data_IF_751519667719
#
_entry.id   IF_751519667719
#
_cell.length_a   1.000
_cell.length_b   1.000
_cell.length_c   1.000
_cell.angle_alpha   90.00
_cell.angle_beta   90.00
_cell.angle_gamma   90.00
#
_symmetry.space_group_name_H-M   'P 1'
#
loop_
_entity.id
_entity.type
_entity.pdbx_description
1 polymer ?
#
# COMPACT_ATOMS: atom_id res chain seq x y z
N UNK A 1 13.13 6.31 -16.72
CA UNK A 1 12.51 4.44 -16.08
C UNK A 1 11.27 4.41 -16.26
N UNK A 2 10.68 3.79 -17.75
CA UNK A 2 8.67 3.52 -17.44
C UNK A 2 8.49 2.36 -16.66
N UNK A 3 7.95 2.08 -16.19
CA UNK A 3 7.43 0.36 -15.66
C UNK A 3 6.28 0.64 -17.10
N UNK A 4 5.82 -0.26 -17.83
CA UNK A 4 4.93 -0.23 -19.06
C UNK A 4 3.36 0.38 -18.09
N UNK A 5 3.53 1.44 -18.36
CA UNK A 5 2.25 2.43 -17.81
C UNK A 5 0.88 1.56 -18.17
N UNK A 6 1.03 0.20 -18.94
CA UNK A 6 -0.57 -0.49 -18.98
C UNK A 6 -0.47 -1.47 -17.66
N UNK A 7 0.52 -2.01 -17.64
CA UNK A 7 0.44 -3.16 -16.97
C UNK A 7 0.32 -3.01 -15.66
N UNK A 8 1.59 -1.57 -15.45
CA UNK A 8 0.67 -0.92 -13.78
C UNK A 8 -0.34 -0.56 -13.32
N UNK A 9 -1.21 0.07 -14.63
CA UNK A 9 -2.26 0.59 -14.51
C UNK A 9 -3.17 -0.69 -14.23
N UNK A 10 -2.89 -1.54 -14.69
CA UNK A 10 -3.90 -2.86 -14.22
C UNK A 10 -4.03 -3.41 -13.18
N UNK A 11 -2.45 -3.85 -12.70
CA UNK A 11 -2.06 -4.29 -11.65
C UNK A 11 -2.41 -3.20 -10.39
N UNK A 12 -2.68 -2.25 -10.44
CA UNK A 12 -3.10 -0.95 -9.72
C UNK A 12 -4.80 -1.29 -9.27
N UNK A 13 -5.55 -1.13 -10.39
CA UNK A 13 -6.72 -2.03 -10.53
C UNK A 13 -7.26 -3.10 -9.72
N UNK A 14 -6.37 -4.14 -10.04
CA UNK A 14 -6.60 -5.20 -9.19
C UNK A 14 -6.23 -5.08 -7.63
N UNK A 15 -5.51 -4.29 -7.45
CA UNK A 15 -5.06 -4.05 -5.75
C UNK A 15 -6.12 -2.97 -5.61
N UNK A 16 -6.87 -2.08 -5.76
CA UNK A 16 -8.15 -1.85 -5.53
C UNK A 16 -8.77 -2.31 -5.21
N UNK A 17 -9.43 -3.00 -6.33
CA UNK A 17 -10.39 -4.47 -6.32
C UNK A 17 -10.63 -5.38 -4.88
N UNK A 18 -9.01 -5.63 -4.68
CA UNK A 18 -9.04 -6.59 -3.59
C UNK A 18 -9.34 -6.03 -2.13
N UNK A 19 -9.04 -4.28 -2.32
CA UNK A 19 -8.62 -3.56 -1.02
C UNK A 19 -10.22 -3.36 -0.35
N UNK A 20 -9.91 -3.59 0.91
CA UNK A 20 -11.72 -3.56 1.32
C UNK A 20 -12.05 -1.87 1.29
N UNK A 21 -13.39 -2.37 1.07
CA UNK A 21 -13.70 -0.43 0.91
C UNK A 21 -13.65 0.09 1.76
N UNK A 22 -13.61 1.42 1.68
CA UNK A 22 -13.59 2.90 2.94
C UNK A 22 -14.87 2.67 3.51
N UNK A 23 -15.18 2.66 4.57
CA UNK A 23 -16.29 3.05 4.86
C UNK A 23 -16.12 4.67 5.62
N UNK A 24 -17.10 5.81 4.22
CA UNK A 24 -17.03 6.92 4.78
C UNK A 24 -18.08 7.50 5.11
N UNK A 25 -18.97 6.51 5.80
CA UNK A 25 -20.07 7.32 6.40
C UNK A 25 -19.64 8.11 7.51
N UNK A 26 -20.06 9.59 7.65
CA UNK A 26 -19.76 10.39 8.74
C UNK A 26 -18.29 11.01 8.64
N UNK A 27 -17.84 11.43 7.13
CA UNK A 27 -17.20 12.10 6.73
C UNK A 27 -18.05 13.06 5.74
N UNK A 28 -17.60 14.64 5.84
CA UNK A 28 -17.71 15.32 5.25
C UNK A 28 -17.46 15.32 3.26
N UNK A 29 -17.86 16.05 2.40
CA UNK A 29 -17.07 15.36 1.73
C UNK A 29 -16.15 15.70 0.92
N UNK A 30 -15.38 16.86 1.74
CA UNK A 30 -14.13 17.45 1.90
C UNK A 30 -12.99 16.58 2.35
N UNK A 31 -13.55 15.84 3.31
CA UNK A 31 -12.82 14.72 4.00
C UNK A 31 -12.88 13.41 3.33
N UNK A 32 -13.94 13.23 3.19
CA UNK A 32 -14.08 12.02 1.78
C UNK A 32 -12.83 12.31 1.05
N UNK A 33 -13.14 13.05 0.25
CA UNK A 33 -12.43 13.51 -1.09
C UNK A 33 -10.94 13.19 -0.35
N UNK A 34 -10.21 13.82 0.98
CA UNK A 34 -8.82 14.15 1.07
C UNK A 34 -8.24 12.29 1.37
N UNK A 35 -9.22 11.79 2.28
CA UNK A 35 -9.24 10.49 2.40
C UNK A 35 -8.85 9.69 0.65
N UNK A 36 -9.53 9.92 0.18
CA UNK A 36 -10.12 9.16 -1.49
C UNK A 36 -8.08 9.37 -1.78
N UNK A 37 -7.90 10.66 -1.81
CA UNK A 37 -6.32 11.17 -2.35
C UNK A 37 -5.10 10.48 -2.09
N UNK A 38 -5.26 10.63 -0.43
CA UNK A 38 -4.56 9.52 0.83
C UNK A 38 -4.32 8.28 -0.04
N UNK A 39 -5.74 7.54 0.05
CA UNK A 39 -5.69 6.41 -0.30
C UNK A 39 -5.01 5.62 -1.93
N UNK A 40 -5.37 6.79 -2.94
CA UNK A 40 -4.43 6.61 -4.05
C UNK A 40 -2.91 6.99 -3.96
N UNK A 41 -2.55 7.94 -2.86
CA UNK A 41 -1.14 7.88 -3.20
C UNK A 41 -0.54 6.88 -2.22
N UNK A 42 -1.22 6.39 -1.13
CA UNK A 42 -0.46 5.37 -0.43
C UNK A 42 -0.65 3.91 -1.31
N UNK A 43 -1.76 3.48 -1.87
CA UNK A 43 -1.80 2.21 -2.66
C UNK A 43 -0.51 2.32 -3.85
N UNK A 44 -0.40 3.54 -4.53
CA UNK A 44 0.26 3.81 -5.74
C UNK A 44 2.25 3.17 -4.98
N UNK A 45 2.41 4.36 -4.42
CA UNK A 45 3.55 3.88 -3.76
C UNK A 45 3.95 2.56 -3.28
N UNK A 46 2.65 2.25 -2.32
CA UNK A 46 3.18 0.41 -1.93
C UNK A 46 3.01 -0.08 -2.93
N UNK A 47 2.29 -0.50 -4.04
CA UNK A 47 2.85 -1.06 -5.15
C UNK A 47 3.86 -1.14 -5.76
N UNK A 48 4.34 0.25 -5.93
CA UNK A 48 5.79 0.44 -6.93
C UNK A 48 6.85 0.40 -5.66
N UNK A 49 6.59 0.23 -4.37
CA UNK A 49 7.68 -0.24 -3.59
C UNK A 49 7.61 -1.86 -4.07
N UNK A 50 6.32 -2.59 -3.55
CA UNK A 50 6.28 -4.03 -3.94
C UNK A 50 7.29 -4.56 -5.56
N UNK A 51 6.79 -4.07 -6.30
CA UNK A 51 7.42 -3.65 -7.72
C UNK A 51 9.49 -3.58 -7.85
N UNK A 52 9.59 -3.07 -7.09
CA UNK A 52 10.75 -2.63 -7.11
C UNK A 52 11.71 -3.52 -5.63
N UNK A 53 10.81 -4.42 -4.56
CA UNK A 53 11.67 -4.94 -3.83
C UNK A 53 11.49 -6.28 -4.29
N UNK A 54 11.15 -6.99 -4.92
CA UNK A 54 10.43 -8.19 -6.07
C UNK A 54 11.80 -7.96 -6.86
N UNK A 55 11.82 -6.72 -8.04
CA UNK A 55 12.63 -6.90 -8.89
C UNK A 55 14.39 -6.99 -8.58
N UNK A 56 14.62 -6.72 -7.02
CA UNK A 56 15.71 -6.34 -6.48
C UNK A 56 15.84 -8.19 -6.18
N UNK A 57 14.79 -8.30 -5.61
CA UNK A 57 14.65 -9.77 -4.45
C UNK A 57 15.27 -11.08 -5.90
N UNK A 58 14.53 -10.80 -6.95
CA UNK A 58 15.12 -11.37 -8.10
C UNK A 58 15.77 -11.55 -9.27
N UNK A 59 16.73 -10.33 -8.80
CA UNK A 59 17.51 -9.62 -9.85
C UNK A 59 16.86 -9.97 -11.18
N UNK A 60 16.07 -9.35 -11.42
CA UNK A 60 15.31 -9.27 -12.70
C UNK A 60 14.54 -7.33 -12.58
N UNK A 61 15.06 -6.83 -13.57
CA UNK A 61 15.06 -5.49 -14.27
C UNK A 61 13.42 -5.14 -14.52
N UNK A 62 12.90 -4.17 -13.76
CA UNK A 62 11.26 -3.85 -13.64
C UNK A 62 10.65 -3.77 -14.89
N UNK A 63 11.14 -3.21 -15.98
CA UNK A 63 10.35 -3.60 -17.12
C UNK A 63 11.07 -4.98 -17.82
N UNK A 64 11.74 -6.06 -17.56
CA UNK A 64 11.88 -7.58 -17.82
C UNK A 64 10.86 -8.18 -16.47
N UNK A 65 10.63 -7.63 -15.62
CA UNK A 65 9.59 -8.80 -15.04
C UNK A 65 8.73 -9.56 -15.40
N UNK A 66 8.70 -10.90 -15.19
CA UNK A 66 7.25 -11.67 -16.12
C UNK A 66 6.34 -11.43 -15.21
N UNK A 67 5.08 -11.42 -16.69
CA UNK A 67 3.68 -11.44 -15.63
C UNK A 67 3.26 -12.54 -14.99
N UNK A 68 3.49 -13.43 -14.86
CA UNK A 68 3.65 -14.61 -14.31
C UNK A 68 3.84 -13.94 -12.55
N UNK A 69 4.26 -13.00 -12.59
CA UNK A 69 4.63 -12.45 -10.77
C UNK A 69 3.60 -11.51 -10.53
N UNK A 70 2.74 -11.06 -11.64
CA UNK A 70 1.51 -10.39 -11.48
C UNK A 70 0.80 -10.65 -10.43
N UNK A 71 0.59 -11.97 -10.67
CA UNK A 71 -0.93 -12.10 -9.08
C UNK A 71 0.38 -12.49 -7.81
N UNK A 72 1.43 -12.44 -7.63
CA UNK A 72 2.21 -11.93 -6.80
C UNK A 72 2.78 -10.90 -6.25
N UNK A 73 2.60 -9.73 -7.10
CA UNK A 73 2.63 -8.43 -6.72
C UNK A 73 2.12 -7.70 -5.94
N UNK A 74 0.28 -8.19 -6.55
CA UNK A 74 -1.20 -8.12 -6.01
C UNK A 74 -1.23 -8.07 -4.79
N UNK A 75 -0.92 -9.96 -4.69
CA UNK A 75 -1.56 -10.12 -3.23
C UNK A 75 -0.53 -9.78 -1.82
N UNK A 76 1.19 -9.49 -2.29
CA UNK A 76 2.26 -8.76 -1.73
C UNK A 76 1.75 -7.58 -0.96
N UNK A 77 1.55 -6.31 -2.05
CA UNK A 77 0.58 -5.19 -1.78
C UNK A 77 -0.20 -4.89 -1.43
N UNK A 78 -1.17 -5.93 -1.03
CA UNK A 78 -2.16 -5.98 -0.44
C UNK A 78 -2.00 -6.00 1.07
N UNK A 79 -1.54 -7.39 1.15
CA UNK A 79 -0.73 -7.88 2.44
C UNK A 79 -0.35 -6.85 2.97
N UNK A 80 0.39 -6.34 2.65
CA UNK A 80 1.47 -4.85 3.37
C UNK A 80 0.32 -3.95 3.32
N UNK A 81 -0.45 -3.67 2.72
CA UNK A 81 -1.39 -2.61 3.00
C UNK A 81 -2.08 -3.11 4.37
N UNK A 82 -2.92 -4.16 4.10
CA UNK A 82 -3.30 -4.28 5.54
C UNK A 82 -2.80 -4.76 6.46
N UNK A 83 -1.64 -5.96 6.65
CA UNK A 83 -1.06 -6.09 7.82
C UNK A 83 -0.55 -4.86 8.72
N UNK A 84 -0.57 -3.63 8.22
CA UNK A 84 0.20 -2.21 8.34
C UNK A 84 -0.82 -1.22 9.00
N UNK A 85 -2.04 -1.33 8.84
CA UNK A 85 -3.15 -0.80 8.98
C UNK A 85 -2.96 0.79 8.11
N UNK A 86 -2.44 0.67 6.91
CA UNK A 86 -2.02 1.99 6.27
C UNK A 86 -3.07 2.61 5.65
N UNK A 87 -4.70 2.43 5.43
CA UNK A 87 -5.50 2.55 5.19
C UNK A 87 -6.40 3.02 6.03
N UNK A 88 -6.33 2.81 7.60
CA UNK A 88 -7.30 2.46 8.93
C UNK A 88 -7.75 3.99 9.40
N UNK A 89 -9.03 3.90 9.39
CA UNK A 89 -9.93 5.75 9.53
C UNK A 89 -9.79 5.18 11.41
N UNK A 90 -8.91 5.84 12.09
CA UNK A 90 -9.31 5.84 13.44
C UNK A 90 -10.26 6.83 14.09
N UNK A 91 -11.19 6.30 14.35
CA UNK A 91 -12.64 7.23 14.84
C UNK A 91 -12.55 7.46 16.46
N UNK A 92 -11.64 8.55 17.18
CA UNK A 92 -11.88 8.88 18.30
C UNK A 92 -10.84 8.22 18.91
N UNK A 93 -10.23 8.56 20.02
CA UNK A 93 -9.51 8.69 21.35
C UNK A 93 -8.44 6.76 20.89
N UNK A 94 -8.56 5.99 20.80
CA UNK A 94 -7.81 4.69 19.92
C UNK A 94 -6.56 5.16 19.16
N UNK A 95 -6.52 6.69 18.37
CA UNK A 95 -5.87 7.17 17.40
C UNK A 95 -4.10 7.28 18.44
N UNK A 96 -3.62 5.92 18.24
CA UNK A 96 -2.34 5.88 18.72
C UNK A 96 -1.09 6.73 18.94
N UNK A 97 -0.51 7.11 20.10
CA UNK A 97 0.92 8.16 20.85
C UNK A 97 1.33 8.81 19.54
N UNK A 98 0.68 9.69 18.87
CA UNK A 98 1.38 11.26 18.72
C UNK A 98 -0.07 12.28 18.65
N UNK A 99 -0.72 12.59 18.90
CA UNK A 99 -2.08 13.91 18.92
C UNK A 99 -2.16 14.32 20.56
N UNK A 100 -1.71 15.81 20.12
CA UNK A 100 -2.14 17.01 20.20
C UNK A 100 -3.50 17.52 20.08
N UNK A 101 -4.05 16.75 20.46
CA UNK A 101 -5.39 17.31 20.01
C UNK A 101 -6.24 17.04 21.01
N UNK A 102 -7.15 17.87 22.23
CA UNK A 102 -8.00 16.99 23.33
C UNK A 102 -9.56 18.34 22.74
N UNK A 103 -10.85 17.57 22.41
CA UNK A 103 -12.13 18.36 22.65
C UNK A 103 -12.98 16.86 22.42
N UNK A 104 -13.86 16.79 23.40
CA UNK A 104 -15.21 16.58 23.64
C UNK A 104 -15.79 17.66 23.02
N UNK A 105 -16.82 16.74 22.04
CA UNK A 105 -18.01 16.77 21.82
C UNK A 105 -18.33 16.86 20.23
N UNK A 106 -16.78 17.11 18.97
CA UNK A 106 -17.08 16.88 17.75
C UNK A 106 -15.76 15.89 17.64
N UNK A 107 -16.49 14.33 17.23
CA UNK A 107 -15.84 13.18 16.39
C UNK A 107 -14.43 13.43 15.54
N UNK A 108 -13.36 13.77 15.86
CA UNK A 108 -12.40 14.47 14.58
C UNK A 108 -12.03 12.92 13.87
N UNK A 109 -11.96 12.66 12.99
CA UNK A 109 -11.43 11.57 12.58
C UNK A 109 -9.78 11.47 11.80
N UNK A 110 -8.87 10.98 11.97
CA UNK A 110 -7.71 11.05 12.57
C UNK A 110 -7.30 10.47 11.11
N UNK A 111 -6.41 10.83 10.17
CA UNK A 111 -5.73 9.74 9.00
C UNK A 111 -4.19 9.84 9.55
N UNK A 112 -3.41 8.67 9.05
CA UNK A 112 -2.35 8.71 9.14
C UNK A 112 -2.12 9.24 8.29
N UNK A 113 -0.67 10.35 8.52
CA UNK A 113 -0.21 10.94 7.66
C UNK A 113 0.32 10.68 6.26
N UNK A 114 0.87 10.78 4.91
CA UNK A 114 1.51 10.63 4.02
C UNK A 114 3.08 10.15 4.25
N UNK A 115 3.52 11.13 4.71
CA UNK A 115 4.72 11.12 5.46
C UNK A 115 5.15 9.73 6.63
N UNK A 116 4.25 9.89 7.69
CA UNK A 116 4.51 8.20 8.13
C UNK A 116 4.57 7.30 7.36
N UNK A 117 2.75 7.29 6.45
CA UNK A 117 3.06 5.53 6.02
C UNK A 117 4.26 5.64 4.98
N UNK A 118 4.83 6.97 4.36
CA UNK A 118 5.57 6.46 3.38
C UNK A 118 7.26 6.54 4.31
N UNK A 119 7.37 6.50 5.44
CA UNK A 119 8.65 6.32 6.26
C UNK A 119 8.53 5.02 6.77
N UNK A 120 7.43 4.46 7.11
CA UNK A 120 7.32 3.15 7.35
C UNK A 120 6.85 2.21 6.20
N UNK A 121 6.62 2.70 5.19
CA UNK A 121 6.55 1.58 4.07
C UNK A 121 8.42 1.37 3.34
N UNK A 122 9.35 2.54 3.65
CA UNK A 122 10.55 2.39 3.24
C UNK A 122 11.43 1.39 4.28
N UNK A 123 10.95 1.31 5.51
CA UNK A 123 11.94 0.76 6.52
C UNK A 123 11.86 -0.92 6.47
N UNK A 124 10.10 -1.43 5.69
CA UNK A 124 9.93 -2.37 5.61
C UNK A 124 10.34 -2.70 4.25
N UNK A 125 10.40 -4.71 4.53
CA UNK A 125 10.72 -5.31 3.36
C UNK A 125 9.52 -6.32 3.02
N UNK A 126 9.10 -6.15 2.03
CA UNK A 126 7.69 -6.49 1.20
C UNK A 126 7.81 -8.36 1.05
N UNK A 127 9.13 -8.79 1.01
CA UNK A 127 9.67 -9.89 0.84
C UNK A 127 9.21 -10.63 1.87
N UNK A 128 8.24 -11.49 2.33
CA UNK A 128 7.39 -12.12 3.53
C UNK A 128 7.61 -13.96 2.92
N UNK A 129 8.02 -14.39 3.63
CA UNK A 129 8.65 -15.86 3.89
C UNK A 129 6.86 -16.67 2.99
N UNK A 130 6.02 -16.12 3.05
CA UNK A 130 4.51 -16.85 2.40
C UNK A 130 5.08 -17.03 0.57
N UNK A 131 5.81 -15.64 0.31
CA UNK A 131 6.00 -15.49 -1.31
C UNK A 131 7.25 -16.28 -1.64
N UNK A 132 8.14 -16.08 -0.54
CA UNK A 132 9.74 -16.62 -0.83
C UNK A 132 9.89 -18.18 -1.72
N UNK A 133 8.67 -18.93 -1.56
CA UNK A 133 8.78 -20.30 -2.57
C UNK A 133 8.71 -19.67 -4.19
N UNK A 134 7.51 -18.74 -4.18
CA UNK A 134 7.23 -18.37 -5.47
C UNK A 134 8.21 -17.52 -6.34
N UNK A 135 8.63 -16.62 -5.31
CA UNK A 135 9.84 -15.89 -6.01
C UNK A 135 11.17 -16.77 -6.28
N UNK A 136 11.48 -17.37 -5.82
CA UNK A 136 12.50 -18.13 -6.03
C UNK A 136 12.86 -18.91 -7.02
N UNK A 137 11.63 -18.76 -7.51
CA UNK A 137 11.38 -19.76 -9.12
C UNK A 137 12.47 -18.86 -10.13
N UNK A 138 11.78 -17.64 -9.85
CA UNK A 138 12.24 -16.26 -10.54
C UNK A 138 13.88 -15.92 -10.60
N UNK A 139 14.06 -16.08 -9.42
CA UNK A 139 15.46 -15.79 -9.08
C UNK A 139 16.67 -16.02 -9.84
N UNK A 140 17.33 -15.33 -10.42
CA UNK A 140 19.02 -15.02 -11.29
C UNK A 140 19.62 -15.34 -10.17
N UNK A 141 20.52 -16.23 -9.83
CA UNK A 141 21.49 -15.81 -9.53
C UNK A 141 22.79 -15.68 -10.29
N UNK A 142 22.77 -14.18 -10.15
CA UNK A 142 24.19 -13.86 -10.91
C UNK A 142 25.34 -13.86 -10.53
#
# INVERSE_FOLDING_TARGET
>A
MLVDTERYSKLLEKVNLLLPPADLSGLSDDDAKKYQDVRKSVVSYALSKVIWDVSNYTNIPIDELPSALDYTVVDMTVQVIQTHDYLALSKGEDAGSDVQSLSEGDTSITFKSKADVYASLQQINTISDNYTNILNNFRVVV
#
